data_IF_105655924831
#
_entry.id   IF_105655924831
#
_cell.length_a   1.000
_cell.length_b   1.000
_cell.length_c   1.000
_cell.angle_alpha   90.00
_cell.angle_beta   90.00
_cell.angle_gamma   90.00
#
_symmetry.space_group_name_H-M   'P 1'
#
loop_
_entity.id
_entity.type
_entity.pdbx_description
1 polymer ?
#
# COMPACT_ATOMS: atom_id res chain seq x y z
N UNK A 1 8.87 -10.38 15.26
CA UNK A 1 7.62 -10.40 14.74
C UNK A 1 7.24 -11.00 13.38
N UNK A 2 6.39 -11.84 13.91
CA UNK A 2 5.58 -13.01 12.74
C UNK A 2 5.94 -12.28 11.07
N UNK A 3 5.17 -10.90 11.41
CA UNK A 3 4.86 -10.29 9.88
C UNK A 3 5.80 -9.03 9.42
N UNK A 4 6.29 -8.94 10.59
CA UNK A 4 7.88 -7.95 10.26
C UNK A 4 8.91 -8.49 9.27
N UNK A 5 9.32 -8.09 8.25
CA UNK A 5 9.63 -8.41 6.89
C UNK A 5 11.03 -7.29 6.43
N UNK A 6 12.16 -7.54 6.25
CA UNK A 6 12.91 -7.03 5.36
C UNK A 6 12.91 -5.83 4.19
N UNK A 7 11.23 -6.44 3.89
CA UNK A 7 10.71 -5.88 2.46
C UNK A 7 9.62 -5.08 3.05
N UNK A 8 9.36 -5.14 3.91
CA UNK A 8 7.83 -4.17 4.65
C UNK A 8 7.08 -5.17 5.41
N UNK A 9 5.77 -4.67 5.68
CA UNK A 9 4.86 -5.85 6.63
C UNK A 9 4.15 -6.59 5.89
N UNK A 10 3.86 -7.88 6.15
CA UNK A 10 2.95 -8.73 5.11
C UNK A 10 1.46 -8.92 5.47
N UNK A 11 0.97 -9.25 5.29
CA UNK A 11 -0.63 -9.27 5.13
C UNK A 11 -0.78 -10.34 6.32
N UNK A 12 -0.53 -11.47 6.65
CA UNK A 12 -0.26 -12.33 7.72
C UNK A 12 1.38 -13.00 8.07
N UNK A 13 1.06 -13.23 9.19
CA UNK A 13 2.63 -14.03 9.50
C UNK A 13 2.22 -15.61 9.34
N UNK A 14 3.22 -16.30 10.08
CA UNK A 14 3.72 -17.61 10.13
C UNK A 14 3.87 -18.46 9.63
N UNK A 15 3.62 -19.79 8.96
CA UNK A 15 4.45 -20.46 7.85
C UNK A 15 2.93 -20.70 6.71
N UNK A 16 2.13 -20.52 7.12
CA UNK A 16 0.84 -20.64 5.86
C UNK A 16 0.44 -19.11 5.77
N UNK A 17 0.97 -18.17 5.91
CA UNK A 17 0.34 -16.53 5.96
C UNK A 17 0.62 -16.31 4.57
N UNK A 18 0.22 -14.91 4.42
CA UNK A 18 0.90 -14.29 3.24
C UNK A 18 2.09 -13.53 3.26
N UNK A 19 2.81 -14.00 2.71
CA UNK A 19 4.43 -13.60 2.60
C UNK A 19 4.62 -12.50 1.87
N UNK A 20 3.57 -11.66 1.29
CA UNK A 20 3.49 -10.17 0.82
C UNK A 20 3.33 -9.04 1.32
N UNK A 21 3.92 -7.96 0.66
CA UNK A 21 3.11 -6.34 0.99
C UNK A 21 2.17 -6.04 0.52
N UNK A 22 0.64 -6.55 0.75
CA UNK A 22 -0.30 -5.88 0.53
C UNK A 22 -0.45 -4.32 1.10
N UNK A 23 -0.76 -3.66 -0.18
CA UNK A 23 -0.87 -2.42 0.04
C UNK A 23 -1.79 -1.90 1.07
N UNK A 24 -3.19 -2.24 1.37
CA UNK A 24 -4.32 -2.37 1.90
C UNK A 24 -3.69 -2.63 3.41
N UNK A 25 -4.01 -4.60 3.38
CA UNK A 25 -3.71 -4.86 4.89
C UNK A 25 -2.55 -4.35 5.64
N UNK A 26 -1.19 -3.82 4.98
CA UNK A 26 -0.38 -3.29 5.51
C UNK A 26 -0.63 -1.63 6.37
N UNK A 27 -1.19 -0.85 5.25
CA UNK A 27 -1.35 0.36 5.40
C UNK A 27 -2.30 0.14 7.15
N UNK A 28 -3.42 -0.55 6.85
CA UNK A 28 -4.69 -0.39 8.06
C UNK A 28 -3.53 -0.94 9.57
N UNK A 29 -3.03 -2.18 9.10
CA UNK A 29 -2.10 -2.26 10.24
C UNK A 29 -1.19 -0.96 10.77
N UNK A 30 -0.40 -0.18 9.94
CA UNK A 30 0.99 0.62 10.49
C UNK A 30 -0.14 2.04 10.63
N UNK A 31 -1.28 2.15 9.81
CA UNK A 31 -1.71 3.36 10.51
C UNK A 31 -2.31 3.37 11.91
N UNK A 32 -2.91 2.08 12.43
CA UNK A 32 -2.83 1.51 13.74
C UNK A 32 -1.53 1.97 14.95
N UNK A 33 -0.60 1.18 14.21
CA UNK A 33 0.36 1.23 15.38
C UNK A 33 0.83 2.64 15.03
N UNK A 34 1.07 3.63 14.52
CA UNK A 34 1.30 4.34 14.25
C UNK A 34 1.19 5.35 15.24
N UNK A 35 0.04 4.91 16.40
CA UNK A 35 0.10 5.85 17.12
C UNK A 35 0.67 5.61 18.40
N UNK A 36 1.51 4.60 18.32
CA UNK A 36 2.70 4.81 19.38
C UNK A 36 3.81 4.86 18.80
N UNK A 37 3.91 6.76 18.16
CA UNK A 37 4.84 6.97 18.22
C UNK A 37 6.68 6.74 18.66
N UNK A 38 6.73 6.38 19.55
CA UNK A 38 7.85 6.00 20.53
C UNK A 38 8.60 4.52 19.93
N UNK A 39 7.50 3.99 19.22
CA UNK A 39 8.22 2.17 19.19
C UNK A 39 8.85 2.46 17.63
N UNK A 40 10.18 2.68 17.61
CA UNK A 40 11.17 2.75 16.38
C UNK A 40 10.59 1.59 15.79
N UNK A 41 10.62 0.28 15.97
CA UNK A 41 9.78 -0.34 15.05
C UNK A 41 9.32 -0.53 14.00
N UNK A 42 8.01 0.31 14.86
CA UNK A 42 6.61 0.46 13.66
C UNK A 42 6.79 1.39 12.78
N UNK A 43 7.83 2.71 12.86
CA UNK A 43 8.01 3.50 12.40
C UNK A 43 9.27 3.08 11.17
N UNK A 44 9.89 2.18 11.83
CA UNK A 44 10.56 1.57 10.86
C UNK A 44 10.15 0.79 9.45
N UNK A 45 8.85 -0.09 10.25
CA UNK A 45 8.23 -0.74 9.25
C UNK A 45 7.48 -0.39 8.46
N UNK A 46 6.74 0.94 8.76
CA UNK A 46 5.80 1.73 8.07
C UNK A 46 7.03 2.41 6.70
N UNK A 47 8.15 3.04 7.22
CA UNK A 47 8.97 3.49 6.32
C UNK A 47 9.45 2.75 5.17
N UNK A 48 9.34 1.32 5.24
CA UNK A 48 9.78 0.47 4.74
C UNK A 48 8.97 -0.55 3.36
N UNK A 49 7.96 -0.70 4.03
CA UNK A 49 6.53 -1.04 3.32
C UNK A 49 6.17 0.27 2.66
N UNK A 50 6.29 1.73 2.70
CA UNK A 50 6.00 2.80 1.89
C UNK A 50 7.23 2.82 0.73
N UNK A 51 8.08 2.51 1.09
CA UNK A 51 9.14 2.34 0.12
C UNK A 51 9.38 0.72 -1.04
N UNK A 52 8.62 0.06 -0.47
CA UNK A 52 8.63 -1.26 -1.07
C UNK A 52 7.66 -1.22 -2.30
N UNK A 53 6.06 -0.26 -1.78
CA UNK A 53 4.89 0.01 -2.51
C UNK A 53 5.25 1.42 -3.77
N UNK A 54 6.21 2.50 -2.95
CA UNK A 54 6.82 3.62 -3.96
C UNK A 54 7.64 2.51 -5.21
N UNK A 55 8.63 1.94 -4.98
CA UNK A 55 9.68 1.44 -5.71
C UNK A 55 8.90 0.43 -6.87
N UNK A 56 7.86 -0.15 -6.79
CA UNK A 56 7.00 -0.99 -7.24
C UNK A 56 6.07 -0.35 -8.16
N UNK A 57 6.09 1.02 -7.89
CA UNK A 57 5.08 1.99 -8.70
C UNK A 57 4.57 1.36 -10.19
N UNK A 58 3.33 1.36 -10.46
CA UNK A 58 3.79 1.22 -12.26
C UNK A 58 3.72 2.14 -12.88
N UNK A 59 4.18 2.42 -14.30
CA UNK A 59 4.65 3.01 -15.01
C UNK A 59 3.88 4.31 -15.29
N UNK A 60 2.55 3.93 -15.33
CA UNK A 60 1.35 5.17 -15.23
C UNK A 60 1.10 5.83 -14.05
N UNK A 61 1.60 5.41 -13.24
CA UNK A 61 1.76 5.78 -11.83
C UNK A 61 0.67 4.95 -10.58
N UNK A 62 -0.28 4.00 -11.06
CA UNK A 62 -0.71 3.06 -9.96
C UNK A 62 -0.01 2.73 -8.62
N UNK A 63 -0.24 2.70 -7.76
CA UNK A 63 0.48 1.70 -6.96
C UNK A 63 0.26 0.39 -6.62
N UNK A 64 1.06 -0.78 -6.53
CA UNK A 64 0.61 -1.95 -6.51
C UNK A 64 -0.55 -2.33 -4.77
N UNK A 65 -1.18 -3.06 -6.06
CA UNK A 65 -2.36 -3.40 -4.98
C UNK A 65 -1.28 -4.53 -3.67
N UNK A 66 -0.09 -5.65 -4.40
CA UNK A 66 0.55 -6.61 -3.67
C UNK A 66 1.68 -6.49 -4.48
N UNK A 67 2.63 -6.42 -3.40
CA UNK A 67 4.17 -6.92 -4.40
C UNK A 67 4.58 -7.85 -3.36
N UNK A 68 4.72 -9.04 -3.73
CA UNK A 68 5.23 -10.56 -3.96
C UNK A 68 6.42 -10.98 -4.86
N UNK A 69 7.86 -10.18 -4.40
CA UNK A 69 8.99 -10.41 -4.97
C UNK A 69 9.98 -11.54 -3.93
N UNK A 70 9.49 -11.17 -2.45
CA UNK A 70 10.38 -11.92 -1.88
C UNK A 70 9.80 -13.50 -1.14
N UNK A 71 8.75 -14.27 -1.78
CA UNK A 71 8.41 -15.30 -1.71
C UNK A 71 8.55 -16.24 -2.30
N UNK A 72 8.95 -17.58 -1.93
CA UNK A 72 9.40 -18.88 -3.21
C UNK A 72 8.21 -19.35 -3.85
N UNK A 73 6.59 -19.02 -4.00
CA UNK A 73 5.89 -19.63 -4.45
C UNK A 73 5.78 -18.94 -5.87
N UNK A 74 5.69 -17.78 -6.48
CA UNK A 74 5.69 -16.82 -7.57
C UNK A 74 5.72 -15.44 -7.44
N UNK A 75 6.57 -15.02 -8.39
CA UNK A 75 6.94 -13.72 -7.89
C UNK A 75 6.54 -12.82 -8.57
N UNK A 76 5.36 -11.60 -7.91
CA UNK A 76 4.67 -11.28 -8.93
C UNK A 76 4.48 -9.51 -8.17
N UNK A 77 3.98 -8.75 -9.06
CA UNK A 77 3.50 -7.55 -8.49
C UNK A 77 2.00 -7.37 -9.01
N UNK A 78 1.26 -7.21 -8.34
CA UNK A 78 -0.27 -6.84 -8.81
C UNK A 78 -0.44 -5.70 -8.58
N UNK A 79 -2.03 -4.98 -10.06
CA UNK A 79 -2.49 -4.07 -9.38
C UNK A 79 -4.28 -3.89 -9.88
N UNK A 80 -4.35 -3.31 -10.58
CA UNK A 80 -5.88 -3.03 -10.44
C UNK A 80 -6.85 -3.07 -9.37
N UNK A 81 -6.66 -2.67 -8.61
CA UNK A 81 -7.06 -1.98 -7.17
C UNK A 81 -7.19 -0.47 -7.27
N UNK A 82 -8.23 0.58 -7.12
CA UNK A 82 -8.12 1.96 -6.85
C UNK A 82 -7.26 2.13 -5.42
N UNK A 83 -8.08 1.70 -4.21
CA UNK A 83 -7.94 1.60 -2.98
C UNK A 83 -6.25 1.55 -2.32
N UNK A 84 -5.51 0.83 -3.00
CA UNK A 84 -4.13 0.75 -3.21
C UNK A 84 -3.55 2.37 -3.23
N UNK A 85 -3.62 2.39 -4.28
CA UNK A 85 -3.30 4.14 -4.88
C UNK A 85 -3.38 4.96 -3.04
N UNK A 86 -4.81 5.10 -3.10
CA UNK A 86 -5.34 5.69 -1.75
C UNK A 86 -5.01 5.72 -0.39
N UNK A 87 -4.28 4.36 -0.05
CA UNK A 87 -3.98 3.92 1.18
C UNK A 87 -2.67 4.25 1.18
N UNK A 88 -1.66 3.96 -0.14
CA UNK A 88 -0.27 5.01 0.35
C UNK A 88 -0.19 6.20 0.33
N UNK A 89 -1.22 6.84 -0.41
CA UNK A 89 -1.17 8.19 0.27
C UNK A 89 -1.39 9.09 1.57
N UNK A 90 -2.44 8.17 2.06
CA UNK A 90 -3.14 8.16 3.61
C UNK A 90 -1.55 7.84 4.41
N UNK A 91 -1.00 6.76 3.51
CA UNK A 91 -0.08 5.98 4.93
C UNK A 91 1.14 6.87 4.56
N UNK A 92 1.37 7.73 3.70
CA UNK A 92 2.77 8.89 3.92
C UNK A 92 2.01 10.41 4.80
N UNK A 93 0.66 10.45 4.78
CA UNK A 93 0.44 11.48 4.96
C UNK A 93 0.44 11.05 7.02
N UNK A 94 0.09 9.95 6.73
CA UNK A 94 -0.38 10.02 8.52
C UNK A 94 1.45 9.34 9.47
N UNK A 95 2.44 8.74 8.72
CA UNK A 95 3.51 8.78 8.84
C UNK A 95 4.34 10.24 8.95
N UNK A 96 4.18 11.28 8.07
CA UNK A 96 4.49 12.16 7.99
C UNK A 96 3.77 13.40 9.53
N UNK A 97 2.50 13.07 10.07
CA UNK A 97 1.93 13.52 11.13
C UNK A 97 2.30 13.12 12.16
N UNK A 98 2.36 11.20 12.42
CA UNK A 98 2.27 10.81 13.58
C UNK A 98 3.96 11.01 13.93
N UNK A 99 4.83 10.51 13.45
CA UNK A 99 6.31 10.52 13.26
C UNK A 99 7.26 11.64 13.02
N UNK A 100 6.54 12.38 13.21
CA UNK A 100 6.77 13.92 12.53
C UNK A 100 7.73 14.43 11.74
N UNK A 101 7.55 13.42 10.75
CA UNK A 101 9.25 12.85 10.00
C UNK A 101 8.51 13.71 8.33
N UNK A 102 8.53 14.90 7.93
CA UNK A 102 8.29 15.46 6.58
C UNK A 102 9.72 14.85 5.25
N UNK A 103 10.61 14.01 5.66
CA UNK A 103 11.70 13.47 4.84
C UNK A 103 11.33 12.44 3.77
N UNK A 104 10.27 11.84 4.59
CA UNK A 104 9.90 10.11 4.05
C UNK A 104 8.81 11.06 2.74
N UNK A 105 8.19 11.87 3.08
CA UNK A 105 6.96 13.03 2.32
C UNK A 105 7.88 13.29 1.21
N UNK A 106 9.03 13.75 1.26
CA UNK A 106 9.88 14.90 0.54
C UNK A 106 10.31 14.00 -0.45
N UNK A 107 10.70 12.58 0.28
CA UNK A 107 11.95 11.51 -0.49
C UNK A 107 10.61 10.97 -1.50
N UNK A 108 9.29 10.67 -1.34
CA UNK A 108 8.10 10.06 -2.01
C UNK A 108 7.17 11.26 -3.29
N UNK A 109 7.82 12.47 -3.49
CA UNK A 109 7.42 13.84 -4.29
C UNK A 109 6.64 13.33 -5.70
N UNK A 110 8.24 12.37 -6.20
CA UNK A 110 8.03 12.01 -7.68
C UNK A 110 6.23 10.67 -7.50
N UNK A 111 6.02 9.69 -6.66
CA UNK A 111 5.87 9.02 -6.70
C UNK A 111 4.24 9.62 -6.03
N UNK A 112 4.28 10.66 -5.57
CA UNK A 112 3.04 11.03 -4.72
C UNK A 112 2.55 11.92 -6.01
N UNK A 113 3.11 12.70 -7.15
CA UNK A 113 2.92 13.36 -8.48
C UNK A 113 1.78 12.29 -9.08
N UNK A 114 2.99 11.18 -9.34
CA UNK A 114 2.33 10.45 -10.60
C UNK A 114 0.99 9.66 -10.10
N UNK A 115 0.93 9.37 -8.85
CA UNK A 115 -0.21 8.39 -8.19
C UNK A 115 -1.67 9.33 -8.15
N UNK A 116 -1.09 10.64 -7.85
CA UNK A 116 -2.25 11.64 -8.42
C UNK A 116 -2.64 11.75 -9.55
N UNK A 117 -1.96 11.89 -10.43
CA UNK A 117 -1.94 12.24 -11.92
C UNK A 117 -2.85 10.29 -12.33
N UNK A 118 -2.27 9.63 -12.30
CA UNK A 118 -3.07 7.87 -12.08
C UNK A 118 -4.97 8.17 -11.45
N UNK A 119 -4.48 8.54 -10.43
CA UNK A 119 -6.02 8.92 -10.05
C UNK A 119 -6.55 9.94 -10.49
N UNK A 120 -6.67 11.12 -11.44
CA UNK A 120 -7.62 12.04 -11.72
C UNK A 120 -7.70 11.16 -13.28
N UNK A 121 -6.69 10.21 -13.90
CA UNK A 121 -7.23 9.77 -14.88
C UNK A 121 -8.74 8.52 -14.34
N UNK A 122 -8.69 8.60 -13.30
CA UNK A 122 -10.02 7.58 -12.77
C UNK A 122 -10.71 8.27 -12.43
N UNK A 123 -11.36 9.59 -12.80
CA UNK A 123 -12.28 10.34 -12.62
C UNK A 123 -12.70 11.39 -13.79
N UNK A 124 -13.27 10.33 -14.11
CA UNK A 124 -14.04 10.69 -15.83
C UNK A 124 -14.84 11.74 -16.03
N UNK A 125 -15.71 11.40 -14.55
CA UNK A 125 -16.78 12.91 -14.65
C UNK A 125 -16.24 14.22 -14.14
N UNK A 126 -14.79 14.30 -13.47
CA UNK A 126 -14.28 15.70 -13.58
C UNK A 126 -15.32 15.92 -12.12
N UNK A 127 -15.38 14.96 -11.31
CA UNK A 127 -15.85 15.64 -10.17
C UNK A 127 -15.55 15.29 -8.71
N UNK A 128 -14.26 14.85 -8.71
CA UNK A 128 -13.55 13.98 -7.61
C UNK A 128 -14.05 12.84 -7.15
N UNK A 129 -14.85 12.01 -7.94
CA UNK A 129 -15.65 10.90 -7.12
C UNK A 129 -14.65 10.09 -8.47
N UNK A 130 -13.42 9.10 -8.20
CA UNK A 130 -12.69 8.03 -8.95
C UNK A 130 -14.08 6.95 -9.29
N UNK A 131 -13.95 6.48 -10.33
CA UNK A 131 -15.07 5.41 -10.81
C UNK A 131 -14.37 4.21 -10.68
N UNK A 132 -15.14 3.38 -10.59
CA UNK A 132 -14.51 1.95 -10.03
C UNK A 132 -15.33 0.58 -10.75
N UNK A 133 -14.16 0.23 -11.40
CA UNK A 133 -14.92 -1.21 -11.65
C UNK A 133 -15.31 -2.23 -10.46
N UNK A 134 -16.65 -3.31 -11.04
CA UNK A 134 -16.48 -4.32 -10.09
C UNK A 134 -15.17 -5.05 -9.59
N UNK A 135 -14.91 -5.51 -8.67
CA UNK A 135 -13.65 -5.97 -8.13
C UNK A 135 -12.73 -5.12 -7.77
N UNK A 136 -12.65 -3.99 -8.35
CA UNK A 136 -11.61 -3.03 -8.44
C UNK A 136 -11.04 -2.36 -7.12
N UNK A 137 -11.27 -3.03 -5.89
CA UNK A 137 -11.18 -1.96 -4.39
C UNK A 137 -10.59 -3.55 -3.51
N UNK A 138 -11.42 -3.29 -1.98
CA UNK A 138 -10.88 -4.44 -1.30
C UNK A 138 -11.77 -5.73 -1.67
N UNK A 139 -13.02 -5.23 -2.36
CA UNK A 139 -13.93 -6.69 -2.65
C UNK A 139 -12.90 -7.38 -3.87
N UNK A 140 -12.31 -7.53 -3.83
CA UNK A 140 -11.62 -8.06 -5.34
C UNK A 140 -11.68 -9.39 -5.94
N UNK A 141 -13.19 -9.58 -5.92
CA UNK A 141 -13.42 -10.80 -6.16
C UNK A 141 -14.71 -10.54 -6.55
N UNK A 142 -15.47 -11.06 -7.38
CA UNK A 142 -17.00 -11.60 -7.53
C UNK A 142 -17.39 -13.00 -6.61
N UNK A 143 -18.87 -12.54 -6.14
CA UNK A 143 -19.22 -13.56 -5.18
C UNK A 143 -19.14 -14.96 -6.29
N UNK A 144 -18.45 -16.06 -5.61
CA UNK A 144 -18.44 -17.77 -6.19
C UNK A 144 -19.17 -18.19 -4.88
N UNK A 145 -19.83 -19.63 -5.06
CA UNK A 145 -20.56 -20.59 -4.46
C UNK A 145 -19.48 -21.23 -3.76
N UNK A 146 -17.87 -20.85 -3.71
CA UNK A 146 -16.90 -21.65 -2.78
C UNK A 146 -16.04 -20.47 -2.28
N UNK A 147 -16.72 -19.74 -1.59
CA UNK A 147 -16.24 -18.63 -0.09
C UNK A 147 -16.01 -19.31 0.97
#
# INVERSE_FOLDING_TARGET
>A
MFCSSPNGTYASGGKDGYDMVFARDSMIGLLGTSCYDEEQEFKLQFATTLNTLARNQSKHGQIPNAVDLFSERSKQVTFATMDSTLWYLLGLQFYKKNYKDAKLFSKHKKHVKRAFAWLGCQDAGEDFLPEQLPTSDWQDAFPHKYG
#
